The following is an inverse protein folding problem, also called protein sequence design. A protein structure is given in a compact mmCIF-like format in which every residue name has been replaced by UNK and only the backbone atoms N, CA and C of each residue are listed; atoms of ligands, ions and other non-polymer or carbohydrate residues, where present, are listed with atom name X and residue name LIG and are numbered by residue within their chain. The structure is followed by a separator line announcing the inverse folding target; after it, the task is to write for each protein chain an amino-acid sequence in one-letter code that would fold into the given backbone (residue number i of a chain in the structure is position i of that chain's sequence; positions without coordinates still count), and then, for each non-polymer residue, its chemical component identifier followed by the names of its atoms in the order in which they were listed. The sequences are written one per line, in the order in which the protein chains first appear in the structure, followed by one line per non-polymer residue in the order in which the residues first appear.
data_IF_900434673385
#
_entry.id   IF_900434673385
#
_cell.length_a   1.000
_cell.length_b   1.000
_cell.length_c   1.000
_cell.angle_alpha   90.00
_cell.angle_beta   90.00
_cell.angle_gamma   90.00
#
_symmetry.space_group_name_H-M   'P 1'
#
loop_
_entity.id
_entity.type
_entity.pdbx_description
1 polymer ?
#
# COMPACT_ATOMS: atom_id res chain seq x y z
N UNK A 1 -1.54 8.14 3.31
CA UNK A 1 -1.68 7.30 1.85
C UNK A 1 0.17 6.24 1.88
N UNK A 2 -0.30 5.19 1.96
CA UNK A 2 1.12 4.01 2.15
C UNK A 2 1.25 3.88 0.59
N UNK A 3 2.35 3.75 -0.45
CA UNK A 3 2.75 3.42 -1.30
C UNK A 3 4.07 2.43 -1.19
N UNK A 4 4.30 1.72 -2.27
CA UNK A 4 5.83 0.61 -1.19
C UNK A 4 6.68 0.85 -1.55
N UNK A 5 6.94 2.17 -2.05
CA UNK A 5 8.10 3.12 -2.40
C UNK A 5 8.89 3.45 -1.70
N UNK A 6 8.01 4.64 -0.53
CA UNK A 6 7.55 5.52 0.24
C UNK A 6 8.05 4.60 1.80
N UNK A 7 6.92 3.71 1.77
CA UNK A 7 6.64 2.59 3.44
C UNK A 7 8.27 1.42 3.01
N UNK A 8 8.95 1.52 2.19
CA UNK A 8 10.09 0.45 2.58
C UNK A 8 10.97 1.10 2.49
N UNK A 9 11.56 1.09 3.88
CA UNK A 9 13.07 1.45 3.57
C UNK A 9 13.72 0.33 2.86
N UNK A 10 14.59 0.47 2.26
CA UNK A 10 15.58 0.00 1.81
C UNK A 10 16.29 -0.68 2.78
N UNK A 11 15.91 -1.82 4.11
CA UNK A 11 17.03 -2.34 4.81
C UNK A 11 16.96 -3.54 3.89
N UNK A 12 18.44 -3.63 3.80
CA UNK A 12 19.64 -4.37 2.91
C UNK A 12 19.69 -5.41 2.40
N UNK A 13 18.97 -6.05 2.60
CA UNK A 13 18.76 -7.54 2.90
C UNK A 13 17.55 -8.64 2.26
N UNK A 14 16.91 -7.84 0.91
CA UNK A 14 15.94 -8.58 0.31
C UNK A 14 14.49 -8.99 0.92
N UNK A 15 14.52 -8.40 2.31
CA UNK A 15 12.92 -8.70 3.16
C UNK A 15 12.10 -7.56 2.79
N UNK A 16 11.10 -7.92 3.27
CA UNK A 16 9.73 -6.88 3.37
C UNK A 16 9.35 -6.67 4.90
N UNK A 17 10.01 -5.54 5.14
CA UNK A 17 9.83 -4.95 6.41
C UNK A 17 8.63 -3.66 6.71
N UNK A 18 7.95 -4.30 7.75
CA UNK A 18 6.79 -3.54 8.41
C UNK A 18 6.27 -3.52 9.64
N UNK A 19 5.47 -2.48 9.74
CA UNK A 19 5.17 -2.57 11.49
C UNK A 19 3.77 -2.89 11.23
N UNK A 20 2.99 -3.59 11.02
CA UNK A 20 2.09 -4.07 11.03
C UNK A 20 1.76 -5.38 11.04
N UNK A 21 0.83 -6.32 11.87
CA UNK A 21 0.73 -7.72 11.77
C UNK A 21 0.78 -8.48 10.65
N UNK A 22 1.08 -9.53 10.62
CA UNK A 22 1.43 -10.43 9.27
C UNK A 22 0.38 -10.78 8.76
N UNK A 23 -1.05 -10.94 9.18
CA UNK A 23 -2.02 -11.29 8.78
C UNK A 23 -3.01 -10.65 8.40
N UNK A 24 -2.48 -8.75 9.24
CA UNK A 24 -3.67 -7.78 9.34
C UNK A 24 -3.93 -7.39 7.94
N UNK A 25 -4.92 -7.23 7.16
CA UNK A 25 -5.47 -6.62 6.36
C UNK A 25 -4.91 -5.48 5.70
N UNK A 26 -4.48 -5.02 4.95
CA UNK A 26 -4.38 -3.34 4.40
C UNK A 26 -4.87 -3.34 3.33
N UNK A 27 -5.40 -1.69 2.86
CA UNK A 27 -6.00 -1.35 2.16
C UNK A 27 -4.58 -0.61 0.79
N UNK A 28 -4.89 -0.92 0.06
CA UNK A 28 -3.62 -0.46 -1.06
C UNK A 28 -4.44 0.31 -2.45
N UNK A 29 -3.96 1.41 -2.94
CA UNK A 29 -4.58 1.84 -3.91
C UNK A 29 -3.50 2.03 -4.84
N UNK A 30 -2.90 1.60 -6.23
CA UNK A 30 -2.33 2.65 -7.20
C UNK A 30 -2.38 4.14 -7.12
N UNK A 31 -1.25 4.80 -7.39
CA UNK A 31 -1.35 6.25 -7.49
C UNK A 31 -1.85 6.62 -8.81
N UNK A 32 -2.03 5.61 -9.86
CA UNK A 32 -2.67 6.14 -11.44
C UNK A 32 -4.51 6.10 -11.30
N UNK A 33 -4.87 5.40 -10.65
CA UNK A 33 -6.06 4.65 -9.60
C UNK A 33 -6.59 6.10 -9.27
N UNK A 34 -6.03 6.91 -8.50
CA UNK A 34 -5.80 7.75 -7.33
C UNK A 34 -6.21 9.19 -8.60
N UNK A 35 -5.31 9.01 -9.66
CA UNK A 35 -5.39 10.16 -10.88
C UNK A 35 -6.86 10.04 -11.52
N UNK A 36 -7.07 8.60 -12.08
CA UNK A 36 -8.61 8.45 -12.46
C UNK A 36 -9.73 8.89 -11.98
N UNK A 37 -9.72 8.64 -10.37
CA UNK A 37 -10.90 8.62 -9.61
C UNK A 37 -10.77 10.59 -9.47
N UNK A 38 -9.93 10.95 -9.28
CA UNK A 38 -9.84 12.43 -9.16
C UNK A 38 -10.30 13.42 -10.28
N UNK A 39 -9.85 12.84 -11.48
CA UNK A 39 -10.49 12.86 -13.08
C UNK A 39 -11.72 13.17 -13.61
N UNK A 40 -12.10 11.41 -12.49
CA UNK A 40 -13.51 11.60 -12.76
C UNK A 40 -14.36 12.48 -11.98
N UNK A 41 -13.88 12.68 -10.73
CA UNK A 41 -15.07 13.50 -9.81
C UNK A 41 -15.06 15.12 -10.31
N UNK A 42 -13.58 15.51 -10.96
CA UNK A 42 -13.29 16.84 -11.86
C UNK A 42 -14.44 17.42 -12.89
N UNK A 43 -15.04 15.78 -13.45
CA UNK A 43 -15.75 16.40 -14.65
C UNK A 43 -17.47 15.89 -14.55
N UNK A 44 -17.71 15.15 -13.47
CA UNK A 44 -19.23 15.14 -13.03
C UNK A 44 -19.72 16.54 -12.39
N UNK A 45 -20.94 16.49 -11.90
CA UNK A 45 -21.61 17.45 -10.71
C UNK A 45 -20.95 17.60 -9.87
N UNK A 46 -20.67 19.02 -9.72
CA UNK A 46 -20.04 19.56 -8.29
C UNK A 46 -20.89 19.29 -6.90
N UNK A 47 -22.28 18.96 -7.45
CA UNK A 47 -23.20 18.54 -6.64
C UNK A 47 -23.31 17.29 -5.92
N UNK A 48 -22.89 16.33 -6.73
CA UNK A 48 -22.57 14.82 -6.56
C UNK A 48 -21.68 14.74 -5.55
N UNK A 49 -20.62 15.62 -5.50
CA UNK A 49 -18.94 15.11 -5.26
C UNK A 49 -18.55 15.97 -3.76
N UNK A 50 -19.49 17.50 -4.07
CA UNK A 50 -18.98 18.21 -2.95
C UNK A 50 -17.57 18.21 -2.26
N UNK A 51 -17.87 17.89 -0.73
CA UNK A 51 -16.65 17.84 0.26
C UNK A 51 -16.57 16.18 0.70
N UNK A 52 -17.22 15.25 -0.21
CA UNK A 52 -17.51 14.22 0.10
C UNK A 52 -15.49 13.40 0.28
N UNK A 53 -15.58 12.75 1.67
CA UNK A 53 -13.90 11.85 1.68
C UNK A 53 -14.24 10.65 1.23
N UNK A 54 -13.88 10.31 0.09
CA UNK A 54 -13.80 9.02 0.00
C UNK A 54 -12.35 8.07 0.25
N UNK A 55 -12.86 6.71 0.81
CA UNK A 55 -11.29 5.72 0.65
C UNK A 55 -11.53 4.86 -0.27
N UNK A 56 -10.04 5.57 -0.75
CA UNK A 56 -9.49 5.05 -2.31
C UNK A 56 -8.49 3.51 -1.84
N UNK A 57 -9.47 2.35 -2.21
CA UNK A 57 -8.90 0.93 -2.04
C UNK A 57 -8.99 0.34 -3.24
N UNK A 58 -7.86 0.25 -3.46
CA UNK A 58 -8.26 -0.82 -5.75
C UNK A 58 -7.77 -2.38 -4.62
N UNK A 59 -7.21 -2.83 -3.77
CA UNK A 59 -6.54 -3.83 -3.43
C UNK A 59 -6.58 -3.81 -2.03
N UNK A 60 -7.25 -4.99 -0.82
CA UNK A 60 -6.64 -5.41 0.66
C UNK A 60 -6.14 -6.90 0.36
N UNK A 61 -4.23 -6.77 0.78
CA UNK A 61 -3.74 -7.68 1.19
C UNK A 61 -3.12 -7.71 2.53
N UNK A 62 -2.67 -8.53 2.95
CA UNK A 62 -1.87 -8.76 4.43
C UNK A 62 -0.22 -8.55 4.20
N UNK A 63 0.42 -8.05 5.22
CA UNK A 63 1.52 -7.94 4.80
C UNK A 63 2.23 -9.63 4.69
N UNK A 64 2.07 -10.29 4.75
CA UNK A 64 2.59 -11.71 4.38
C UNK A 64 2.40 -12.28 3.28
N UNK A 65 1.01 -11.77 2.46
CA UNK A 65 0.47 -12.12 1.49
C UNK A 65 1.49 -11.57 0.07
N UNK A 66 1.68 -9.92 0.06
CA UNK A 66 2.55 -9.31 -0.33
C UNK A 66 3.77 -9.43 -0.08
N UNK A 67 4.41 -9.91 0.54
CA UNK A 67 5.49 -10.78 0.62
C UNK A 67 5.57 -11.94 -0.47
N UNK A 68 4.70 -13.10 -0.85
CA UNK A 68 4.66 -14.09 -1.46
C UNK A 68 4.19 -13.58 -2.98
N UNK A 69 2.99 -12.69 -2.89
CA UNK A 69 3.19 -11.82 -4.22
C UNK A 69 4.56 -11.41 -4.81
N UNK A 70 5.40 -10.30 -4.44
CA UNK A 70 6.38 -9.93 -4.63
C UNK A 70 7.62 -11.23 -5.24
N UNK A 71 7.47 -12.11 -4.33
CA UNK A 71 8.21 -13.44 -4.32
C UNK A 71 8.05 -13.73 -5.49
N UNK A 72 6.48 -14.07 -6.03
CA UNK A 72 6.12 -15.05 -7.10
C UNK A 72 6.31 -14.16 -8.01
N UNK A 73 6.13 -12.48 -8.07
CA UNK A 73 6.76 -11.77 -9.43
C UNK A 73 7.88 -11.20 -9.71
N UNK A 74 8.85 -11.45 -8.76
CA UNK A 74 10.42 -11.39 -8.78
C UNK A 74 11.06 -12.15 -8.94
N UNK A 75 10.77 -13.70 -8.53
CA UNK A 75 11.59 -15.06 -8.82
C UNK A 75 12.47 -14.95 -7.81
N UNK A 76 12.19 -14.25 -6.65
CA UNK A 76 13.43 -13.99 -5.18
C UNK A 76 12.49 -14.23 -3.93
N UNK A 77 13.04 -15.01 -3.06
CA UNK A 77 12.93 -15.32 -1.78
C UNK A 77 12.67 -14.09 -1.03
N UNK A 78 11.51 -13.63 -0.91
CA UNK A 78 11.29 -12.13 0.24
C UNK A 78 10.51 -12.61 0.90
N UNK A 79 10.64 -12.53 2.15
CA UNK A 79 10.02 -12.44 3.08
C UNK A 79 9.37 -11.33 4.36
N UNK A 80 8.53 -11.36 4.70
CA UNK A 80 8.32 -10.22 5.70
C UNK A 80 7.99 -10.52 6.94
N UNK A 81 8.99 -9.56 7.76
CA UNK A 81 9.70 -9.26 8.70
C UNK A 81 8.95 -8.05 9.53
N UNK A 82 8.18 -8.46 10.49
CA UNK A 82 7.64 -7.20 11.71
C UNK A 82 8.70 -6.93 11.99
N UNK A 83 8.96 -5.39 12.19
CA UNK A 83 9.60 -4.64 13.28
C UNK A 83 8.77 -3.55 14.05
N UNK A 84 9.22 -3.00 15.00
CA UNK A 84 8.41 -2.13 15.76
C UNK A 84 8.16 -0.76 14.71
N UNK A 85 7.49 0.30 15.29
CA UNK A 85 7.24 1.76 14.91
C UNK A 85 8.19 2.22 15.13
N UNK A 86 9.52 2.35 15.99
CA UNK A 86 10.83 2.74 16.45
C UNK A 86 11.52 2.06 15.12
N UNK A 87 12.07 0.99 14.66
CA UNK A 87 12.53 0.51 13.70
C UNK A 87 12.20 0.82 12.23
N UNK A 88 10.81 1.31 12.57
CA UNK A 88 10.24 1.80 10.75
C UNK A 88 10.31 3.02 10.44
N UNK A 89 10.56 3.97 12.18
CA UNK A 89 10.56 5.24 11.63
C UNK A 89 11.73 6.15 12.36
N UNK A 90 12.95 5.49 12.51
CA UNK A 90 14.00 6.03 13.19
C UNK A 90 14.99 5.66 12.15
#
# INVERSE_FOLDING_TARGET
MSNHLGMMSPLADKGLFDNGAPDAPQGWISTNDIGAVAALVLREDVNKHLDAVYSLIGDVVASRERAAMLTRITGQDIKYTQVSPVQKYH
#
